data_IF_596972503372
#
_entry.id   IF_596972503372
#
_cell.length_a   1.000
_cell.length_b   1.000
_cell.length_c   1.000
_cell.angle_alpha   90.00
_cell.angle_beta   90.00
_cell.angle_gamma   90.00
#
_symmetry.space_group_name_H-M   'P 1'
#
loop_
_entity.id
_entity.type
_entity.pdbx_description
1 polymer ?
#
# COMPACT_ATOMS: atom_id res chain seq x y z
N UNK A 1 -5.13 -12.40 -26.96
CA UNK A 1 -3.65 -12.20 -26.31
C UNK A 1 -2.56 -12.87 -26.81
N UNK A 2 -2.42 -14.12 -26.71
CA UNK A 2 -1.78 -14.86 -27.32
C UNK A 2 -0.48 -13.89 -28.49
N UNK A 3 -1.26 -13.42 -29.56
CA UNK A 3 -0.44 -12.71 -30.49
C UNK A 3 0.24 -12.17 -30.12
N UNK A 4 0.08 -11.16 -29.63
CA UNK A 4 0.85 -9.88 -29.41
C UNK A 4 2.04 -10.26 -28.31
N UNK A 5 2.34 -10.88 -27.25
CA UNK A 5 3.00 -11.52 -26.66
C UNK A 5 3.96 -12.73 -27.52
N UNK A 6 3.54 -13.02 -28.39
CA UNK A 6 4.64 -13.72 -29.62
C UNK A 6 4.92 -12.33 -30.33
N UNK A 7 5.08 -11.51 -30.09
CA UNK A 7 5.26 -10.50 -31.29
C UNK A 7 6.70 -9.57 -30.48
N UNK A 8 6.46 -9.88 -28.72
CA UNK A 8 7.71 -8.97 -27.79
C UNK A 8 8.40 -9.94 -28.03
N UNK A 9 8.21 -11.70 -27.55
CA UNK A 9 8.77 -12.29 -27.06
C UNK A 9 10.33 -12.53 -28.29
N UNK A 10 10.25 -12.46 -29.20
CA UNK A 10 11.64 -12.88 -29.95
C UNK A 10 12.50 -11.69 -30.27
N UNK A 11 11.72 -10.33 -29.98
CA UNK A 11 12.29 -9.44 -30.14
C UNK A 11 12.99 -8.36 -28.77
N UNK A 12 13.15 -9.68 -27.61
CA UNK A 12 13.75 -9.24 -26.94
C UNK A 12 12.69 -7.84 -25.60
N UNK A 13 11.68 -8.07 -26.18
CA UNK A 13 11.16 -6.23 -26.15
C UNK A 13 10.10 -6.43 -24.73
N UNK A 14 10.33 -5.29 -23.37
CA UNK A 14 8.96 -5.73 -22.43
C UNK A 14 8.03 -5.23 -23.11
N UNK A 15 6.82 -6.07 -22.28
CA UNK A 15 5.24 -5.27 -22.91
C UNK A 15 5.23 -4.32 -22.17
N UNK A 16 4.44 -3.28 -22.63
CA UNK A 16 4.40 -1.73 -22.14
C UNK A 16 2.98 -2.13 -21.83
N UNK A 17 2.95 -2.73 -20.12
CA UNK A 17 2.10 -2.45 -19.60
C UNK A 17 1.50 -1.13 -18.79
N UNK A 18 0.18 -0.85 -19.19
CA UNK A 18 -0.28 0.68 -18.34
C UNK A 18 -0.49 0.15 -16.63
N UNK A 19 0.31 0.94 -16.19
CA UNK A 19 0.04 1.24 -14.52
C UNK A 19 -1.15 2.04 -14.56
N UNK A 20 -2.15 0.77 -13.45
CA UNK A 20 -3.34 1.67 -13.81
C UNK A 20 -3.55 2.05 -11.81
N UNK A 21 -3.09 2.00 -10.95
CA UNK A 21 -2.82 2.31 -9.53
C UNK A 21 -0.97 3.29 -9.92
N UNK A 22 -1.44 4.00 -10.03
CA UNK A 22 0.33 4.95 -9.72
C UNK A 22 -0.16 6.25 -9.04
N UNK A 23 0.87 6.29 -7.74
CA UNK A 23 0.57 7.21 -7.01
C UNK A 23 1.88 8.41 -7.07
N UNK A 24 1.92 9.35 -6.91
CA UNK A 24 2.96 10.79 -7.51
C UNK A 24 4.17 10.10 -7.07
N UNK A 25 5.44 10.43 -7.60
CA UNK A 25 6.89 9.68 -7.84
C UNK A 25 7.36 10.81 -6.28
N UNK A 26 6.73 11.80 -5.90
CA UNK A 26 6.75 12.37 -4.36
C UNK A 26 6.36 11.56 -3.50
N UNK A 27 5.59 10.55 -3.70
CA UNK A 27 5.28 9.59 -2.37
C UNK A 27 5.93 7.97 -2.65
N UNK A 28 6.35 7.85 -1.50
CA UNK A 28 7.08 6.80 -0.94
C UNK A 28 6.00 5.63 -0.52
N UNK A 29 5.84 4.55 -1.21
CA UNK A 29 4.49 3.10 -1.06
C UNK A 29 5.52 2.34 -0.63
N UNK A 30 4.81 1.55 0.25
CA UNK A 30 5.40 -0.45 0.53
C UNK A 30 4.52 -0.97 0.92
N UNK A 31 4.56 -1.84 -0.34
CA UNK A 31 3.37 -3.23 -0.11
C UNK A 31 3.88 -4.02 1.50
N UNK A 32 5.23 -4.17 1.13
CA UNK A 32 5.91 -5.12 2.64
C UNK A 32 5.11 -4.39 3.70
N UNK A 33 5.14 -3.39 4.29
CA UNK A 33 4.50 -2.60 5.51
C UNK A 33 3.09 -3.10 5.79
N UNK A 34 2.22 -2.77 4.50
CA UNK A 34 1.03 -3.23 5.33
C UNK A 34 1.01 -4.30 4.89
N UNK A 35 1.01 -5.18 3.90
CA UNK A 35 1.16 -6.58 4.33
C UNK A 35 1.35 -7.31 5.63
N UNK A 36 2.54 -6.99 6.20
CA UNK A 36 3.20 -7.54 7.50
C UNK A 36 2.02 -7.25 8.19
N UNK A 37 1.14 -5.79 8.70
CA UNK A 37 0.25 -5.17 9.69
C UNK A 37 -0.38 -5.99 8.77
N UNK A 38 -1.08 -6.73 8.00
CA UNK A 38 -2.05 -7.79 8.07
C UNK A 38 -3.78 -7.32 6.80
N UNK A 39 -2.96 -6.11 6.25
CA UNK A 39 -4.20 -5.89 5.20
C UNK A 39 -4.24 -6.96 4.12
N UNK A 40 -5.75 -7.07 3.68
CA UNK A 40 -5.75 -8.19 2.78
C UNK A 40 -5.45 -7.18 1.10
N UNK A 41 -4.95 -7.94 -0.33
CA UNK A 41 -5.17 -7.28 -1.19
C UNK A 41 -6.17 -6.26 -1.65
N UNK A 42 -7.29 -6.82 -1.16
CA UNK A 42 -8.66 -6.63 -1.61
C UNK A 42 -8.84 -5.38 -0.60
N UNK A 43 -8.15 -4.97 0.81
CA UNK A 43 -8.96 -3.98 1.49
C UNK A 43 -8.50 -2.50 0.67
N UNK A 44 -7.38 -2.57 -0.71
CA UNK A 44 -6.68 -2.20 -1.02
C UNK A 44 -6.60 -1.35 -2.43
N UNK A 45 -7.26 -2.77 -3.13
CA UNK A 45 -7.33 -3.12 -4.64
C UNK A 45 -9.12 -3.56 -4.74
N UNK A 46 -9.59 -3.92 -4.40
CA UNK A 46 -11.26 -4.30 -4.73
C UNK A 46 -11.61 -5.75 -4.84
N UNK A 47 -11.93 -5.97 -5.41
CA UNK A 47 -12.65 -7.39 -6.02
C UNK A 47 -11.68 -7.57 -7.23
N UNK A 48 -10.44 -7.66 -7.40
CA UNK A 48 -9.80 -7.70 -8.74
C UNK A 48 -9.81 -9.15 -9.47
N UNK A 49 -10.02 -9.96 -8.86
CA UNK A 49 -10.35 -11.54 -9.52
C UNK A 49 -11.87 -11.60 -10.56
N UNK A 50 -12.96 -10.51 -9.66
CA UNK A 50 -14.17 -10.45 -10.86
C UNK A 50 -14.15 -9.70 -11.87
N UNK A 51 -12.91 -9.43 -12.17
CA UNK A 51 -12.93 -8.62 -13.79
C UNK A 51 -11.71 -8.99 -14.69
N UNK A 52 -12.25 -9.63 -15.69
CA UNK A 52 -11.40 -9.73 -17.07
C UNK A 52 -10.83 -8.89 -17.54
N UNK A 53 -10.92 -7.59 -17.70
CA UNK A 53 -10.04 -6.40 -17.41
C UNK A 53 -10.47 -5.22 -16.21
N UNK A 54 -8.87 -5.12 -16.00
CA UNK A 54 -8.73 -3.95 -15.06
C UNK A 54 -8.67 -2.63 -15.68
N UNK A 55 -9.41 -1.54 -15.18
CA UNK A 55 -9.20 -0.16 -15.57
C UNK A 55 -9.16 0.52 -14.23
N UNK A 56 -9.29 2.08 -14.43
CA UNK A 56 -9.45 3.28 -13.26
C UNK A 56 -10.60 2.76 -12.53
N UNK A 57 -11.98 2.26 -13.49
CA UNK A 57 -13.42 2.37 -12.78
C UNK A 57 -13.59 1.08 -12.20
N UNK A 58 -12.85 0.00 -11.98
CA UNK A 58 -12.54 -1.30 -11.01
C UNK A 58 -11.80 -0.84 -9.91
N UNK A 59 -11.02 0.03 -9.65
CA UNK A 59 -10.64 0.61 -8.39
C UNK A 59 -11.85 1.12 -7.38
N UNK A 60 -11.97 0.53 -6.39
CA UNK A 60 -12.39 1.00 -5.29
C UNK A 60 -12.08 2.21 -4.35
N UNK A 61 -10.96 2.58 -4.48
CA UNK A 61 -9.86 3.35 -3.39
C UNK A 61 -9.47 4.20 -5.03
N UNK A 62 -9.02 5.74 -4.47
CA UNK A 62 -8.55 6.81 -5.23
C UNK A 62 -6.75 6.80 -5.09
N UNK A 63 -6.47 6.00 -4.20
CA UNK A 63 -5.05 5.87 -3.32
C UNK A 63 -4.79 8.17 -2.99
N UNK A 64 -5.60 8.47 -2.61
CA UNK A 64 -5.26 9.68 -2.39
C UNK A 64 -4.37 9.59 -1.50
N UNK A 65 -4.60 10.83 -0.30
CA UNK A 65 -3.56 11.63 0.56
C UNK A 65 -4.53 10.99 1.49
N UNK A 66 -6.16 11.46 1.43
CA UNK A 66 -7.14 11.69 2.08
C UNK A 66 -7.37 10.11 2.26
N UNK A 67 -7.43 9.10 1.65
CA UNK A 67 -7.56 7.71 2.12
C UNK A 67 -6.72 7.17 2.24
N UNK A 68 -5.65 7.43 2.29
CA UNK A 68 -4.14 6.63 3.16
C UNK A 68 -4.08 7.11 4.73
N UNK A 69 -4.74 8.36 4.97
CA UNK A 69 -5.17 8.78 6.31
C UNK A 69 -6.06 8.16 6.98
N UNK A 70 -7.35 8.00 6.32
CA UNK A 70 -8.15 7.64 6.80
C UNK A 70 -7.88 6.05 7.87
N UNK A 71 -7.21 5.83 6.99
CA UNK A 71 -6.62 3.80 7.93
C UNK A 71 -5.71 4.68 9.04
N UNK A 72 -4.86 5.76 8.49
CA UNK A 72 -3.39 5.79 8.98
C UNK A 72 -3.75 6.12 10.67
N UNK A 73 -5.27 6.84 10.70
CA UNK A 73 -5.87 7.71 11.75
C UNK A 73 -6.54 6.85 12.56
N UNK A 74 -7.75 5.94 11.95
CA UNK A 74 -8.58 4.99 12.74
C UNK A 74 -7.79 3.97 13.16
N UNK A 75 -6.77 3.43 12.82
CA UNK A 75 -5.95 2.46 13.34
C UNK A 75 -6.75 0.91 13.05
N UNK A 76 -5.94 -0.09 12.87
CA UNK A 76 -6.35 -1.51 13.24
C UNK A 76 -6.41 -2.56 14.03
N UNK A 77 -6.57 -3.37 14.57
CA UNK A 77 -6.60 -4.22 15.37
C UNK A 77 -5.22 -5.31 14.54
N UNK A 78 -4.37 -5.39 15.58
CA UNK A 78 -3.54 -6.31 15.08
C UNK A 78 -3.78 -7.86 14.54
N UNK A 79 -3.69 -8.26 13.61
CA UNK A 79 -3.69 -9.89 13.30
C UNK A 79 -2.88 -11.07 14.57
N UNK A 80 -3.53 -11.17 15.20
CA UNK A 80 -2.73 -12.49 16.29
C UNK A 80 -2.37 -11.91 17.55
N UNK A 81 -2.23 -10.79 17.48
CA UNK A 81 -1.68 -10.32 18.98
C UNK A 81 -0.19 -9.64 18.79
N UNK A 82 0.23 -10.08 17.46
CA UNK A 82 1.78 -9.41 16.86
C UNK A 82 1.79 -8.30 16.37
N UNK A 83 2.37 -7.43 16.92
CA UNK A 83 2.36 -6.17 16.31
C UNK A 83 3.69 -6.76 14.94
N UNK A 84 3.58 -6.23 13.85
CA UNK A 84 4.27 -6.87 12.89
C UNK A 84 5.57 -5.54 12.58
N UNK A 85 6.16 -5.82 13.47
CA UNK A 85 7.40 -4.80 13.51
C UNK A 85 7.43 -3.69 14.45
N UNK A 86 8.15 -3.27 14.74
CA UNK A 86 8.56 -2.11 14.83
C UNK A 86 8.23 -0.42 14.76
N UNK A 87 6.72 -0.15 14.75
CA UNK A 87 6.01 0.96 14.03
C UNK A 87 6.65 2.00 14.76
N UNK A 88 8.00 2.46 14.20
CA UNK A 88 8.72 3.84 14.25
C UNK A 88 7.75 4.72 14.08
N UNK A 89 7.96 5.79 15.54
CA UNK A 89 7.53 6.78 15.67
C UNK A 89 8.26 8.04 15.05
N UNK A 90 8.35 8.24 13.86
CA UNK A 90 8.60 9.65 13.39
C UNK A 90 8.55 10.98 13.45
N UNK A 91 9.64 12.03 13.09
CA UNK A 91 8.83 13.13 13.50
C UNK A 91 9.89 14.03 12.80
N UNK A 92 9.70 14.73 11.34
CA UNK A 92 10.77 15.40 10.28
C UNK A 92 11.49 14.28 9.80
N UNK A 93 11.01 13.25 9.63
CA UNK A 93 11.98 11.89 8.97
C UNK A 93 12.71 11.28 10.00
N UNK A 94 12.92 11.39 11.57
CA UNK A 94 13.52 10.94 12.33
C UNK A 94 13.17 10.51 12.89
N UNK A 95 13.66 9.14 13.25
CA UNK A 95 13.17 8.37 14.27
C UNK A 95 13.03 8.47 15.68
N UNK A 96 11.84 9.31 16.44
CA UNK A 96 11.97 9.69 17.96
C UNK A 96 11.99 8.69 18.88
N UNK A 97 10.69 7.28 18.81
CA UNK A 97 10.36 6.21 19.39
C UNK A 97 10.50 5.23 18.20
N UNK A 98 11.17 4.15 18.97
CA UNK A 98 10.99 2.67 19.01
C UNK A 98 9.51 1.87 19.47
N UNK A 99 8.64 2.56 18.73
CA UNK A 99 7.17 2.06 19.57
C UNK A 99 7.15 0.74 19.13
N UNK A 100 6.79 -0.27 20.06
CA UNK A 100 5.55 -1.08 19.90
C UNK A 100 4.10 -0.56 19.89
N UNK A 101 3.94 0.25 18.84
CA UNK A 101 2.85 1.11 18.33
C UNK A 101 1.35 0.50 19.01
N UNK A 102 1.35 -0.47 19.37
CA UNK A 102 0.20 -1.01 19.70
C UNK A 102 -1.14 -0.06 20.76
N UNK A 103 -1.73 0.72 20.87
CA UNK A 103 -2.83 1.30 21.48
C UNK A 103 -3.22 0.24 22.84
N UNK A 104 -3.25 0.71 24.10
CA UNK A 104 -3.97 0.22 24.79
C UNK A 104 -5.09 -0.87 24.36
N UNK A 105 -5.77 -0.05 23.45
CA UNK A 105 -6.88 -0.94 23.22
C UNK A 105 -6.79 -2.17 22.08
N UNK A 106 -5.47 -2.31 21.65
CA UNK A 106 -5.00 -3.52 20.64
C UNK A 106 -4.90 -2.64 19.23
N UNK A 107 -5.14 -1.91 19.07
CA UNK A 107 -5.38 -1.19 17.55
C UNK A 107 -3.76 -1.00 17.58
N UNK A 108 -3.77 -0.81 16.08
CA UNK A 108 -2.26 -0.02 15.29
C UNK A 108 -2.37 1.47 14.43
N UNK A 109 -2.02 2.11 14.95
CA UNK A 109 -1.65 3.38 14.12
C UNK A 109 -0.59 3.15 13.26
N UNK A 110 -1.22 3.91 11.75
CA UNK A 110 -0.29 4.02 10.93
C UNK A 110 0.58 5.41 11.12
N UNK A 111 1.88 5.48 10.38
CA UNK A 111 2.74 6.77 10.60
C UNK A 111 1.99 7.85 10.40
N UNK A 112 2.07 9.11 10.82
CA UNK A 112 1.20 10.87 10.39
C UNK A 112 2.41 11.59 10.42
N UNK A 113 3.37 11.01 9.89
CA UNK A 113 4.48 11.96 9.33
C UNK A 113 5.15 12.14 8.37
N UNK A 114 5.39 13.49 7.41
CA UNK A 114 5.06 13.74 6.20
C UNK A 114 6.17 13.22 5.47
N UNK A 115 7.29 13.17 6.22
CA UNK A 115 8.63 12.82 5.76
C UNK A 115 8.69 11.30 5.81
N UNK A 116 7.76 10.27 6.32
CA UNK A 116 7.61 8.81 5.92
C UNK A 116 7.11 8.21 5.05
N UNK A 117 6.49 9.11 4.04
CA UNK A 117 5.62 8.87 2.60
C UNK A 117 6.09 10.30 1.85
N UNK A 118 6.84 11.17 1.62
CA UNK A 118 7.13 11.87 1.00
C UNK A 118 8.46 12.01 1.11
N UNK A 119 9.51 12.55 0.40
CA UNK A 119 11.01 12.52 -0.22
C UNK A 119 10.80 13.74 -0.49
#
# INVERSE_FOLDING_TARGET
>A
AIKKLLEFKPKGESIPWKKIHDVPDFVYFSHKRHIQVGFDCTDCHGEIDQHDVLSIKTMINDLSMGWCMECHIEGRPTVNGKIAGPVRETRGGKIVKQATAQQPDGTLLGSKDCYTCHK
#
